data_IF_388477623378
#
_entry.id   IF_388477623378
#
_cell.length_a   1.000
_cell.length_b   1.000
_cell.length_c   1.000
_cell.angle_alpha   90.00
_cell.angle_beta   90.00
_cell.angle_gamma   90.00
#
_symmetry.space_group_name_H-M   'P 1'
#
loop_
_entity.id
_entity.type
_entity.pdbx_description
1 polymer ?
#
# COMPACT_ATOMS: atom_id res chain seq x y z
N UNK A 1 -20.51 -16.33 -84.50
CA UNK A 1 -21.23 -16.65 -83.10
C UNK A 1 -22.40 -17.19 -83.65
N UNK A 2 -22.84 -18.14 -83.52
CA UNK A 2 -24.53 -18.47 -84.04
C UNK A 2 -25.51 -18.00 -83.02
N UNK A 3 -26.96 -18.25 -83.21
CA UNK A 3 -28.03 -17.59 -82.41
C UNK A 3 -27.85 -19.11 -81.11
N UNK A 4 -27.88 -20.36 -81.35
CA UNK A 4 -27.48 -21.36 -80.65
C UNK A 4 -26.01 -21.30 -79.33
N UNK A 5 -25.32 -20.57 -80.33
CA UNK A 5 -24.04 -20.28 -79.08
C UNK A 5 -24.25 -18.82 -78.43
N UNK A 6 -25.02 -18.15 -78.66
CA UNK A 6 -25.33 -17.45 -77.31
C UNK A 6 -26.47 -18.01 -76.62
N UNK A 7 -27.06 -18.67 -76.90
CA UNK A 7 -28.48 -19.02 -75.82
C UNK A 7 -27.45 -19.96 -75.26
N UNK A 8 -26.98 -20.81 -75.54
CA UNK A 8 -26.03 -21.89 -74.76
C UNK A 8 -25.20 -20.63 -73.29
N UNK A 9 -24.47 -19.86 -73.98
CA UNK A 9 -23.72 -18.89 -73.06
C UNK A 9 -24.31 -18.05 -72.27
N UNK A 10 -26.15 -17.59 -72.92
CA UNK A 10 -27.01 -17.16 -71.46
C UNK A 10 -27.85 -18.04 -70.75
N UNK A 11 -27.60 -19.35 -71.09
CA UNK A 11 -28.06 -20.34 -69.71
C UNK A 11 -26.72 -20.51 -69.07
N UNK A 12 -25.65 -20.73 -69.44
CA UNK A 12 -24.79 -20.86 -68.71
C UNK A 12 -24.22 -19.93 -67.66
N UNK A 13 -24.58 -18.59 -68.12
CA UNK A 13 -24.48 -17.50 -67.08
C UNK A 13 -25.14 -17.27 -66.68
N UNK A 14 -26.81 -17.80 -66.43
CA UNK A 14 -27.71 -17.96 -65.52
C UNK A 14 -27.82 -18.63 -64.60
N UNK A 15 -26.70 -20.11 -64.84
CA UNK A 15 -26.86 -21.41 -64.35
C UNK A 15 -25.30 -21.35 -63.46
N UNK A 16 -24.68 -19.90 -63.60
CA UNK A 16 -23.24 -19.57 -62.89
C UNK A 16 -23.40 -18.55 -61.73
N UNK A 17 -24.48 -17.62 -62.28
CA UNK A 17 -25.14 -16.88 -61.45
C UNK A 17 -25.81 -17.46 -59.95
N UNK A 18 -26.57 -18.41 -60.69
CA UNK A 18 -27.57 -19.31 -59.26
C UNK A 18 -26.61 -20.17 -58.33
N UNK A 19 -25.37 -20.69 -58.97
CA UNK A 19 -24.16 -21.41 -57.89
C UNK A 19 -23.46 -20.19 -57.00
N UNK A 20 -23.36 -18.91 -57.91
CA UNK A 20 -22.82 -17.82 -57.44
C UNK A 20 -23.69 -17.30 -56.02
N UNK A 21 -25.01 -17.09 -56.13
CA UNK A 21 -25.86 -16.67 -55.44
C UNK A 21 -26.15 -17.44 -53.62
N UNK A 22 -25.83 -18.94 -54.31
CA UNK A 22 -26.10 -20.00 -53.65
C UNK A 22 -25.01 -19.85 -52.37
N UNK A 23 -23.43 -20.04 -53.18
CA UNK A 23 -22.25 -19.95 -52.41
C UNK A 23 -22.20 -18.92 -51.66
N UNK A 24 -22.84 -17.81 -52.14
CA UNK A 24 -22.87 -16.08 -51.41
C UNK A 24 -23.61 -16.27 -50.24
N UNK A 25 -24.83 -16.87 -50.35
CA UNK A 25 -25.63 -17.38 -48.84
C UNK A 25 -25.10 -17.88 -47.80
N UNK A 26 -24.22 -19.24 -48.81
CA UNK A 26 -23.91 -19.98 -47.48
C UNK A 26 -22.77 -19.59 -46.60
N UNK A 27 -21.42 -18.50 -47.53
CA UNK A 27 -20.60 -17.85 -46.72
C UNK A 27 -20.87 -16.88 -46.39
N UNK A 28 -22.15 -16.36 -46.19
CA UNK A 28 -22.77 -15.01 -45.17
C UNK A 28 -23.41 -16.17 -43.92
N UNK A 29 -24.26 -16.74 -44.16
CA UNK A 29 -24.24 -17.53 -42.95
C UNK A 29 -23.53 -18.19 -42.03
N UNK A 30 -22.45 -18.64 -42.66
CA UNK A 30 -21.00 -19.22 -42.22
C UNK A 30 -20.33 -18.16 -41.75
N UNK A 31 -20.11 -16.72 -42.04
CA UNK A 31 -19.70 -15.38 -41.63
C UNK A 31 -20.54 -15.03 -39.84
N UNK A 32 -22.04 -15.70 -40.06
CA UNK A 32 -22.94 -14.64 -38.99
C UNK A 32 -22.31 -15.81 -37.66
N UNK A 33 -22.79 -16.92 -37.96
CA UNK A 33 -21.88 -18.16 -37.27
C UNK A 33 -20.76 -17.63 -36.61
N UNK A 34 -19.91 -17.54 -37.13
CA UNK A 34 -18.56 -17.36 -36.53
C UNK A 34 -18.76 -15.62 -35.57
N UNK A 35 -19.24 -15.13 -36.02
CA UNK A 35 -19.28 -14.04 -35.68
C UNK A 35 -20.24 -13.91 -33.84
N UNK A 36 -20.97 -14.37 -33.91
CA UNK A 36 -21.72 -15.08 -32.72
C UNK A 36 -20.68 -15.57 -31.68
N UNK A 37 -19.51 -16.61 -32.58
CA UNK A 37 -18.99 -17.46 -31.49
C UNK A 37 -17.61 -16.34 -30.84
N UNK A 38 -17.26 -15.29 -31.82
CA UNK A 38 -16.19 -14.59 -31.75
C UNK A 38 -16.80 -13.51 -30.12
N UNK A 39 -18.38 -13.51 -30.50
CA UNK A 39 -18.76 -12.40 -29.58
C UNK A 39 -19.24 -13.35 -28.45
N UNK A 40 -19.38 -14.36 -28.20
CA UNK A 40 -19.53 -15.16 -26.92
C UNK A 40 -18.05 -15.34 -26.44
N UNK A 41 -16.99 -15.78 -27.47
CA UNK A 41 -15.74 -15.65 -26.70
C UNK A 41 -15.04 -14.34 -25.99
N UNK A 42 -15.54 -13.33 -27.16
CA UNK A 42 -14.90 -12.04 -26.42
C UNK A 42 -15.94 -11.70 -25.25
N UNK A 43 -17.26 -12.28 -24.99
CA UNK A 43 -17.78 -11.68 -24.12
C UNK A 43 -17.67 -12.79 -22.77
N UNK A 44 -16.71 -14.37 -23.11
CA UNK A 44 -16.19 -14.85 -21.74
C UNK A 44 -14.69 -14.16 -21.71
N UNK A 45 -14.41 -13.46 -22.42
CA UNK A 45 -12.71 -12.87 -22.13
C UNK A 45 -13.05 -11.62 -21.23
N UNK A 46 -13.88 -10.76 -21.68
CA UNK A 46 -14.33 -10.08 -20.94
C UNK A 46 -15.07 -9.90 -19.69
N UNK A 47 -16.07 -10.70 -20.01
CA UNK A 47 -16.47 -11.01 -18.51
C UNK A 47 -15.33 -12.34 -17.60
N UNK A 48 -14.97 -12.70 -18.36
CA UNK A 48 -14.05 -13.55 -17.35
C UNK A 48 -12.54 -12.90 -17.28
N UNK A 49 -12.64 -12.29 -16.08
CA UNK A 49 -11.70 -12.75 -15.18
C UNK A 49 -11.74 -14.27 -14.91
N UNK A 50 -11.31 -14.88 -15.28
CA UNK A 50 -11.18 -16.49 -14.87
C UNK A 50 -11.58 -16.73 -13.82
N UNK A 51 -12.86 -17.34 -13.68
CA UNK A 51 -14.16 -17.50 -13.14
C UNK A 51 -12.92 -19.03 -12.05
N UNK A 52 -13.60 -18.67 -10.90
CA UNK A 52 -12.78 -19.54 -9.62
C UNK A 52 -13.54 -21.32 -9.75
N UNK A 53 -13.09 -22.00 -9.92
CA UNK A 53 -13.53 -23.26 -9.87
C UNK A 53 -15.04 -23.24 -8.71
N UNK A 54 -16.27 -23.96 -9.71
CA UNK A 54 -17.17 -23.42 -8.60
C UNK A 54 -18.12 -22.46 -8.60
N UNK A 55 -17.43 -21.40 -8.98
CA UNK A 55 -17.64 -19.60 -8.57
C UNK A 55 -18.92 -19.66 -9.17
N UNK A 56 -19.42 -20.43 -10.73
CA UNK A 56 -20.93 -20.22 -11.33
C UNK A 56 -21.70 -20.58 -10.38
N UNK A 57 -21.78 -21.68 -9.64
CA UNK A 57 -22.98 -22.27 -9.01
C UNK A 57 -23.12 -21.25 -7.82
N UNK A 58 -21.98 -20.07 -7.63
CA UNK A 58 -22.05 -19.43 -6.39
C UNK A 58 -22.71 -18.16 -6.63
N UNK A 59 -22.43 -17.82 -7.59
CA UNK A 59 -23.22 -16.25 -8.30
C UNK A 59 -24.63 -16.86 -8.44
N UNK A 60 -25.03 -17.98 -8.80
CA UNK A 60 -26.50 -18.35 -8.72
C UNK A 60 -27.00 -18.14 -7.48
N UNK A 61 -26.07 -18.43 -6.42
CA UNK A 61 -26.86 -18.14 -5.35
C UNK A 61 -26.73 -17.25 -4.01
N UNK A 62 -27.19 -17.14 -2.65
CA UNK A 62 -27.31 -16.01 -1.84
C UNK A 62 -26.05 -16.05 -1.11
N UNK A 63 -25.16 -17.31 -0.99
CA UNK A 63 -24.26 -17.65 -0.31
C UNK A 63 -22.73 -16.75 -0.87
N UNK A 64 -22.13 -16.02 0.61
CA UNK A 64 -20.98 -15.65 0.08
C UNK A 64 -19.80 -16.88 0.81
N UNK A 65 -18.81 -17.38 -0.48
CA UNK A 65 -17.98 -18.00 -1.00
C UNK A 65 -16.63 -17.13 -0.18
N UNK A 66 -15.51 -17.92 0.36
CA UNK A 66 -13.92 -17.53 0.39
C UNK A 66 -13.37 -18.19 -0.44
N UNK A 67 -12.28 -17.97 -1.42
CA UNK A 67 -11.31 -18.66 -1.91
C UNK A 67 -10.23 -18.30 -1.44
N UNK A 68 -9.80 -19.59 -0.69
CA UNK A 68 -8.03 -19.00 -0.03
C UNK A 68 -6.79 -19.49 -1.11
N UNK A 69 -6.44 -18.48 -1.60
CA UNK A 69 -5.43 -18.02 -2.29
C UNK A 69 -3.84 -18.23 -2.00
N UNK A 70 -2.73 -19.21 -1.96
CA UNK A 70 -1.61 -18.98 -1.37
C UNK A 70 -0.51 -18.70 -2.47
N UNK A 71 0.58 -18.00 -2.18
CA UNK A 71 1.88 -17.87 -3.29
C UNK A 71 2.59 -18.96 -3.17
N UNK A 72 2.21 -18.93 -5.05
CA UNK A 72 2.92 -20.33 -5.48
C UNK A 72 4.63 -19.97 -6.34
N UNK A 73 5.34 -20.49 -6.54
CA UNK A 73 6.60 -20.55 -7.23
C UNK A 73 5.94 -20.26 -9.02
N UNK A 74 4.82 -21.85 -9.22
CA UNK A 74 4.82 -22.45 -10.78
C UNK A 74 3.59 -21.33 -11.46
N UNK A 75 4.12 -21.19 -12.38
CA UNK A 75 3.18 -20.53 -12.99
C UNK A 75 1.97 -21.98 -14.11
N UNK A 76 1.04 -21.24 -13.62
CA UNK A 76 -0.11 -22.37 -13.99
C UNK A 76 -0.88 -21.14 -15.38
N UNK A 77 -0.42 -21.47 -16.23
CA UNK A 77 -1.41 -20.17 -17.56
C UNK A 77 -2.72 -21.05 -17.34
N UNK A 78 -3.53 -19.36 -17.55
CA UNK A 78 -5.06 -19.24 -17.27
C UNK A 78 -5.85 -20.63 -15.87
N UNK A 79 -4.79 -19.98 -15.17
CA UNK A 79 -5.36 -20.12 -13.47
C UNK A 79 -5.77 -19.42 -13.06
N UNK A 80 -7.45 -19.31 -12.67
CA UNK A 80 -8.09 -18.47 -12.43
C UNK A 80 -7.28 -17.31 -11.01
N UNK A 81 -6.41 -18.58 -10.02
CA UNK A 81 -6.69 -18.62 -8.88
C UNK A 81 -5.29 -18.28 -9.02
N UNK A 82 -4.24 -18.33 -9.94
CA UNK A 82 -2.79 -17.42 -9.95
C UNK A 82 -2.69 -16.07 -10.68
N UNK A 83 -4.75 -15.97 -11.18
CA UNK A 83 -4.51 -14.55 -11.42
C UNK A 83 -5.28 -13.84 -10.65
N UNK A 84 -6.26 -14.16 -9.81
CA UNK A 84 -6.70 -13.22 -8.54
C UNK A 84 -5.28 -13.32 -7.46
N UNK A 85 -4.51 -14.24 -6.68
CA UNK A 85 -3.71 -13.97 -6.10
C UNK A 85 -2.64 -12.93 -6.45
N UNK A 86 -1.97 -12.90 -7.80
CA UNK A 86 -1.32 -12.25 -8.25
C UNK A 86 -1.64 -11.19 -8.66
N UNK A 87 -2.94 -10.92 -8.82
CA UNK A 87 -3.67 -9.52 -9.16
C UNK A 87 -3.65 -8.75 -7.77
N UNK A 88 -4.29 -9.68 -6.54
CA UNK A 88 -4.15 -8.37 -5.40
C UNK A 88 -3.13 -8.63 -5.04
N UNK A 89 -1.84 -9.33 -4.78
CA UNK A 89 -0.54 -9.19 -4.51
C UNK A 89 0.34 -7.99 -5.42
N UNK A 90 0.27 -8.05 -6.77
CA UNK A 90 0.55 -7.22 -7.15
C UNK A 90 0.16 -5.46 -6.96
N UNK A 91 -1.22 -5.39 -6.66
CA UNK A 91 -1.66 -4.16 -6.43
C UNK A 91 -0.99 -3.77 -5.15
N UNK A 92 -1.20 -4.97 -4.03
CA UNK A 92 -0.37 -4.27 -2.54
C UNK A 92 0.50 -3.54 -2.71
N UNK A 93 1.75 -4.43 -3.37
CA UNK A 93 3.12 -4.19 -3.35
C UNK A 93 3.26 -3.15 -4.58
N UNK A 94 2.59 -2.58 -5.27
CA UNK A 94 2.77 -1.08 -5.63
C UNK A 94 2.32 0.27 -4.82
N UNK A 95 1.29 -0.36 -4.30
CA UNK A 95 0.99 0.77 -3.59
C UNK A 95 1.53 0.58 -1.87
N UNK A 96 2.41 -0.01 -1.90
CA UNK A 96 3.29 -0.48 -0.26
C UNK A 96 4.62 0.61 -0.64
N UNK A 97 4.49 2.21 -0.62
CA UNK A 97 5.06 3.31 -0.29
C UNK A 97 5.60 3.23 0.66
N UNK A 98 7.27 2.97 1.51
CA UNK A 98 8.18 2.93 2.41
C UNK A 98 9.16 1.99 2.67
N UNK A 99 9.90 2.00 3.93
CA UNK A 99 10.61 1.54 3.97
C UNK A 99 10.56 0.43 4.84
N UNK A 100 9.27 -0.26 4.71
CA UNK A 100 8.99 -1.05 5.82
C UNK A 100 9.10 -2.74 4.19
N UNK A 101 9.46 -3.64 4.33
CA UNK A 101 9.50 -4.48 3.80
C UNK A 101 7.98 -5.57 4.64
N UNK A 102 7.14 -5.55 3.53
CA UNK A 102 5.93 -6.31 4.03
C UNK A 102 6.10 -7.81 3.19
N UNK A 103 5.35 -8.77 3.88
CA UNK A 103 4.97 -10.07 2.55
C UNK A 103 4.03 -10.56 2.88
N UNK A 104 2.93 -10.76 1.60
CA UNK A 104 2.13 -11.51 1.76
C UNK A 104 1.89 -12.46 1.78
N UNK A 105 1.10 -13.26 2.57
CA UNK A 105 1.13 -14.70 3.43
C UNK A 105 -0.56 -15.56 2.59
N UNK A 106 -1.65 -14.76 2.36
CA UNK A 106 -2.40 -15.24 2.31
C UNK A 106 -3.49 -14.35 1.35
N UNK A 107 -3.91 -14.33 0.13
CA UNK A 107 -5.41 -14.49 -0.45
C UNK A 107 -6.43 -14.63 -0.73
N UNK A 108 -7.82 -13.97 0.69
CA UNK A 108 -8.93 -14.24 0.05
C UNK A 108 -9.68 -13.59 -0.60
N UNK A 109 -9.83 -14.62 -1.88
CA UNK A 109 -10.95 -13.94 -2.98
C UNK A 109 -12.23 -14.29 -2.37
N UNK A 110 -13.32 -13.11 -2.26
CA UNK A 110 -14.69 -12.98 -1.77
C UNK A 110 -15.55 -13.27 -2.63
N UNK A 111 -16.66 -13.90 -3.19
CA UNK A 111 -17.45 -13.89 -4.20
C UNK A 111 -18.81 -14.32 -3.27
N UNK A 112 -19.40 -12.87 -3.26
CA UNK A 112 -20.43 -12.43 -2.55
C UNK A 112 -21.58 -12.32 -3.70
N UNK A 113 -22.63 -13.11 -4.15
CA UNK A 113 -23.54 -12.66 -5.16
C UNK A 113 -24.40 -11.63 -4.91
N UNK A 114 -24.41 -11.55 -4.11
CA UNK A 114 -25.44 -10.10 -3.56
C UNK A 114 -25.20 -9.40 -3.74
N UNK A 115 -24.00 -8.97 -3.55
CA UNK A 115 -23.16 -7.51 -3.34
C UNK A 115 -22.45 -7.60 -4.90
N UNK A 116 -22.21 -8.67 -5.48
CA UNK A 116 -21.66 -8.39 -7.01
C UNK A 116 -23.13 -8.02 -8.01
N UNK A 117 -23.51 -7.95 -7.55
CA UNK A 117 -24.91 -8.20 -8.23
C UNK A 117 -25.75 -6.55 -8.07
N UNK A 118 -25.01 -6.45 -7.09
CA UNK A 118 -25.63 -4.66 -6.83
C UNK A 118 -24.35 -3.41 -7.51
N UNK A 119 -23.36 -4.28 -7.29
CA UNK A 119 -22.07 -3.52 -7.89
C UNK A 119 -22.17 -3.59 -9.51
N UNK A 120 -22.32 -4.67 -9.97
CA UNK A 120 -22.50 -4.36 -11.16
C UNK A 120 -23.89 -3.75 -12.20
N UNK A 121 -24.73 -3.77 -10.71
CA UNK A 121 -25.90 -2.70 -11.22
C UNK A 121 -25.60 -0.96 -11.41
N UNK A 122 -24.45 -0.59 -10.43
CA UNK A 122 -24.39 0.28 -9.87
C UNK A 122 -23.72 0.77 -10.93
N UNK A 123 -22.59 -0.25 -11.70
CA UNK A 123 -21.66 -0.02 -12.74
C UNK A 123 -22.76 0.38 -13.84
N UNK A 124 -23.37 0.00 -14.54
CA UNK A 124 -24.47 -0.18 -15.70
C UNK A 124 -24.99 1.52 -15.16
N UNK A 125 -25.91 1.55 -14.10
CA UNK A 125 -25.81 2.96 -13.99
C UNK A 125 -25.12 4.01 -13.97
N UNK A 126 -24.15 4.13 -13.35
CA UNK A 126 -22.32 5.23 -13.98
C UNK A 126 -22.03 5.29 -15.60
N UNK A 127 -22.22 3.72 -16.42
CA UNK A 127 -21.80 3.61 -17.73
C UNK A 127 -22.98 4.64 -18.44
N UNK A 128 -24.07 4.03 -18.58
CA UNK A 128 -25.78 5.07 -18.78
C UNK A 128 -25.46 6.46 -18.31
N UNK A 129 -25.01 6.87 -17.22
CA UNK A 129 -25.08 8.27 -17.16
C UNK A 129 -23.75 9.04 -17.69
N UNK A 130 -22.90 8.33 -17.11
CA UNK A 130 -21.19 9.31 -17.65
C UNK A 130 -20.16 9.04 -18.92
N UNK A 131 -21.16 7.95 -19.45
CA UNK A 131 -20.04 6.59 -20.41
C UNK A 131 -18.91 5.76 -20.01
N UNK A 132 -19.01 5.03 -20.86
CA UNK A 132 -17.93 3.80 -20.77
C UNK A 132 -16.64 4.30 -19.88
N UNK A 133 -15.97 5.17 -20.32
CA UNK A 133 -14.90 5.45 -19.88
C UNK A 133 -15.03 5.44 -18.41
N UNK A 134 -16.17 6.51 -17.96
CA UNK A 134 -15.93 6.90 -16.39
C UNK A 134 -16.46 5.76 -15.45
N UNK A 135 -16.49 4.56 -15.96
CA UNK A 135 -17.14 3.39 -15.32
C UNK A 135 -16.98 2.09 -14.69
N UNK A 136 -15.24 2.15 -15.57
CA UNK A 136 -14.39 1.41 -14.60
C UNK A 136 -13.80 1.16 -13.38
N UNK A 137 -14.51 0.34 -13.02
CA UNK A 137 -13.87 -0.33 -11.47
C UNK A 137 -12.20 0.17 -10.87
N UNK A 138 -11.95 0.77 -10.14
CA UNK A 138 -10.75 1.31 -9.57
C UNK A 138 -10.04 -0.07 -8.22
N UNK A 139 -9.31 -0.51 -8.53
CA UNK A 139 -8.54 -1.49 -6.80
C UNK A 139 -8.14 -0.22 -6.23
N UNK A 140 -8.93 -0.63 -4.70
CA UNK A 140 -8.36 0.56 -3.64
C UNK A 140 -8.09 -0.08 -2.40
N UNK A 141 -7.32 -0.10 -1.45
CA UNK A 141 -7.44 -0.67 -0.14
C UNK A 141 -8.27 0.04 0.73
N UNK A 142 -8.55 -0.73 1.49
CA UNK A 142 -9.56 -0.61 3.09
C UNK A 142 -8.71 -1.23 4.43
N UNK A 143 -7.67 -0.54 4.98
CA UNK A 143 -7.68 -1.06 6.55
C UNK A 143 -8.44 -1.22 7.16
N UNK A 144 -9.00 -2.23 8.00
CA UNK A 144 -9.88 -2.52 8.83
C UNK A 144 -9.19 -3.44 9.89
N UNK A 145 -10.13 -3.31 11.20
CA UNK A 145 -10.16 -4.63 12.50
C UNK A 145 -10.59 -5.61 11.44
N UNK A 146 -9.76 -6.90 12.42
CA UNK A 146 -9.72 -8.51 11.97
C UNK A 146 -11.61 -8.56 12.36
N UNK A 147 -12.30 -8.00 13.24
CA UNK A 147 -13.65 -8.26 13.76
C UNK A 147 -14.44 -7.75 12.71
N UNK A 148 -14.13 -6.74 11.85
CA UNK A 148 -14.91 -6.08 10.48
C UNK A 148 -14.74 -7.15 9.62
N UNK A 149 -13.80 -7.44 8.91
CA UNK A 149 -13.49 -7.80 7.62
C UNK A 149 -14.66 -9.06 7.84
N UNK A 150 -14.97 -10.22 8.04
CA UNK A 150 -16.17 -10.96 7.62
C UNK A 150 -17.80 -10.42 7.69
N UNK A 151 -18.10 -9.16 8.43
CA UNK A 151 -19.61 -8.24 8.45
C UNK A 151 -19.39 -7.81 6.78
N UNK A 152 -17.82 -7.11 6.78
CA UNK A 152 -18.15 -6.15 5.85
C UNK A 152 -18.16 -7.14 3.94
N UNK A 153 -17.77 -7.95 4.03
CA UNK A 153 -17.67 -8.95 3.07
C UNK A 153 -19.42 -9.60 3.05
N UNK A 154 -20.08 -9.77 3.72
CA UNK A 154 -21.14 -10.21 4.25
C UNK A 154 -21.88 -9.48 3.60
N UNK A 155 -22.24 -8.26 3.91
CA UNK A 155 -23.15 -6.79 4.11
C UNK A 155 -22.57 -5.67 3.13
N UNK A 156 -21.47 -5.63 3.14
CA UNK A 156 -21.03 -4.74 2.21
C UNK A 156 -20.13 -3.52 3.20
N UNK A 157 -19.82 -2.61 2.97
CA UNK A 157 -19.47 -1.10 3.38
C UNK A 157 -20.53 -0.53 3.95
N UNK A 158 -20.71 0.07 5.51
CA UNK A 158 -21.96 0.55 5.65
C UNK A 158 -21.18 2.37 5.37
N UNK A 159 -22.36 2.72 4.64
CA UNK A 159 -21.78 4.51 4.70
C UNK A 159 -23.10 5.33 5.19
N UNK A 160 -22.53 6.77 5.89
CA UNK A 160 -23.59 7.16 6.81
C UNK A 160 -25.15 7.69 5.61
N UNK A 161 -26.21 7.66 6.04
CA UNK A 161 -27.71 7.66 5.96
C UNK A 161 -28.16 6.13 5.69
N UNK A 162 -27.46 5.02 5.73
CA UNK A 162 -27.87 3.22 6.20
C UNK A 162 -28.58 3.33 7.76
N UNK A 163 -29.56 2.39 7.44
CA UNK A 163 -30.16 2.57 8.65
C UNK A 163 -29.53 1.56 9.65
N UNK A 164 -29.23 2.25 10.77
CA UNK A 164 -28.63 1.17 12.20
C UNK A 164 -27.35 1.95 11.79
N UNK A 165 -26.64 2.46 11.30
CA UNK A 165 -25.31 2.91 11.24
C UNK A 165 -24.85 4.38 11.85
N UNK A 166 -24.52 4.27 12.55
CA UNK A 166 -24.08 5.95 13.09
C UNK A 166 -22.19 5.78 13.00
N UNK A 167 -21.92 6.77 12.37
CA UNK A 167 -20.34 6.62 11.97
C UNK A 167 -19.84 7.15 12.94
N UNK A 168 -18.70 6.02 13.50
CA UNK A 168 -17.75 6.85 15.07
C UNK A 168 -16.75 7.35 14.44
N UNK A 169 -16.16 7.86 13.88
CA UNK A 169 -15.22 8.82 13.41
C UNK A 169 -15.05 9.93 13.15
N UNK A 170 -15.37 11.15 13.69
CA UNK A 170 -14.96 12.43 13.64
C UNK A 170 -16.01 12.93 12.78
N UNK A 171 -16.09 14.15 12.28
CA UNK A 171 -16.75 14.96 11.70
C UNK A 171 -16.45 14.66 9.77
N UNK A 172 -15.14 13.47 9.67
CA UNK A 172 -14.56 13.51 8.47
C UNK A 172 -13.45 14.52 8.02
N UNK A 173 -12.79 14.64 7.46
CA UNK A 173 -11.68 15.80 7.06
C UNK A 173 -12.47 16.18 5.74
N UNK A 174 -13.16 14.89 5.30
CA UNK A 174 -13.26 15.39 3.78
C UNK A 174 -15.15 14.57 3.53
N UNK A 175 -15.68 14.39 4.44
CA UNK A 175 -17.08 14.19 4.39
C UNK A 175 -17.10 12.92 5.15
N UNK A 176 -18.45 12.47 5.31
CA UNK A 176 -18.69 11.45 5.87
C UNK A 176 -18.76 10.41 4.96
N UNK A 177 -18.08 8.94 5.00
CA UNK A 177 -18.19 7.95 4.07
C UNK A 177 -17.18 7.06 4.49
N UNK A 178 -16.91 5.87 3.26
CA UNK A 178 -16.03 4.96 3.17
C UNK A 178 -15.06 5.43 2.84
N UNK A 179 -13.62 5.45 3.35
CA UNK A 179 -12.65 5.79 3.34
C UNK A 179 -11.44 4.61 2.09
N UNK A 180 -10.97 4.72 1.18
CA UNK A 180 -10.21 4.12 0.57
C UNK A 180 -8.46 4.73 0.07
N UNK A 181 -8.01 4.10 0.36
CA UNK A 181 -6.21 4.58 -0.25
C UNK A 181 -6.20 4.11 -1.57
N UNK A 182 -6.36 4.52 -2.72
CA UNK A 182 -6.08 4.17 -4.29
C UNK A 182 -5.99 5.89 -5.30
N UNK A 183 -5.85 5.34 -6.33
CA UNK A 183 -5.55 6.36 -7.47
C UNK A 183 -7.16 6.95 -8.11
N UNK A 184 -7.40 7.65 -7.65
CA UNK A 184 -8.45 8.37 -8.50
C UNK A 184 -9.78 7.64 -9.13
N UNK A 185 -10.97 8.75 -7.86
CA UNK A 185 -12.65 8.73 -7.96
C UNK A 185 -12.94 9.51 -7.64
N UNK A 186 -12.43 10.16 -6.51
CA UNK A 186 -12.28 11.30 -5.63
C UNK A 186 -11.20 11.91 -4.85
N UNK A 187 -10.47 12.39 -5.35
CA UNK A 187 -9.07 12.29 -4.52
C UNK A 187 -9.58 13.81 -3.15
N UNK A 188 -8.87 13.23 -2.45
CA UNK A 188 -8.43 14.22 -1.27
C UNK A 188 -7.88 15.14 -1.88
N UNK A 189 -7.61 16.40 -1.69
CA UNK A 189 -6.99 17.67 -2.46
C UNK A 189 -5.26 17.51 -2.31
N UNK A 190 -4.58 16.05 -1.53
CA UNK A 190 -4.23 15.78 -1.53
C UNK A 190 -3.83 14.08 -2.59
N UNK A 191 -4.39 13.87 -3.23
CA UNK A 191 -4.58 12.90 -3.84
C UNK A 191 -4.42 11.55 -3.12
N UNK A 192 -4.55 11.55 -2.40
CA UNK A 192 -4.45 10.00 -1.58
C UNK A 192 -5.51 9.20 -1.06
N UNK A 193 -6.28 9.81 -1.05
CA UNK A 193 -7.68 9.10 -0.08
C UNK A 193 -9.09 9.25 -1.24
N UNK A 194 -9.73 8.07 -1.19
CA UNK A 194 -11.02 7.95 -1.82
C UNK A 194 -12.51 8.19 -1.13
N UNK A 195 -13.42 8.62 -1.27
CA UNK A 195 -14.50 8.28 -0.44
C UNK A 195 -15.27 8.46 -1.10
N UNK A 196 -16.47 7.44 -0.63
CA UNK A 196 -17.57 6.72 -1.19
C UNK A 196 -18.27 6.70 -0.41
N UNK A 197 -19.58 7.48 -0.77
CA UNK A 197 -20.95 7.67 0.24
C UNK A 197 -21.80 6.69 -0.40
N UNK A 198 -21.86 5.94 -1.18
CA UNK A 198 -22.83 4.62 -1.16
C UNK A 198 -22.07 3.06 -1.39
N UNK A 199 -22.77 2.43 -0.99
CA UNK A 199 -22.43 0.99 -0.36
C UNK A 199 -22.00 -0.09 -2.08
N UNK A 200 -23.25 0.42 -2.55
CA UNK A 200 -22.89 -0.23 -3.87
C UNK A 200 -21.87 0.14 -4.79
N UNK A 201 -21.45 1.21 -4.68
CA UNK A 201 -20.28 1.44 -5.43
C UNK A 201 -18.88 0.56 -4.99
N UNK A 202 -19.16 -0.02 -4.50
CA UNK A 202 -17.95 -0.75 -3.26
C UNK A 202 -17.97 -2.45 -3.31
N UNK A 203 -17.09 -2.90 -3.57
CA UNK A 203 -17.00 -4.61 -3.60
C UNK A 203 -15.82 -4.95 -3.08
N UNK A 204 -16.19 -5.59 -1.82
CA UNK A 204 -15.25 -6.24 -1.04
C UNK A 204 -14.61 -7.78 -1.83
N UNK A 205 -13.72 -7.32 -2.67
CA UNK A 205 -13.37 -8.38 -3.58
C UNK A 205 -12.34 -8.98 -2.79
N UNK A 206 -11.28 -8.78 -2.38
CA UNK A 206 -9.89 -9.49 -1.62
C UNK A 206 -9.66 -8.69 -0.16
N UNK A 207 -9.48 -10.12 0.41
CA UNK A 207 -8.48 -10.03 1.93
C UNK A 207 -7.16 -10.34 1.90
N UNK A 208 -6.16 -9.54 2.01
CA UNK A 208 -5.17 -9.42 1.80
C UNK A 208 -4.25 -9.30 3.29
N UNK A 209 -3.93 -10.86 3.65
CA UNK A 209 -3.06 -11.12 4.64
C UNK A 209 -1.45 -11.07 4.56
N UNK A 210 -1.08 -9.98 4.91
CA UNK A 210 0.21 -9.81 5.18
C UNK A 210 0.83 -9.81 6.80
N UNK A 211 2.27 -10.03 6.54
CA UNK A 211 2.87 -9.67 7.74
C UNK A 211 4.00 -8.59 6.76
N UNK A 212 4.09 -7.46 8.17
CA UNK A 212 5.64 -6.17 7.46
C UNK A 212 6.39 -7.43 8.64
N UNK A 213 7.25 -7.31 7.67
CA UNK A 213 9.02 -7.89 7.67
C UNK A 213 9.06 -6.36 8.08
N UNK A 214 8.97 -6.12 9.64
CA UNK A 214 9.63 -5.10 10.00
C UNK A 214 11.24 -5.59 10.42
N UNK A 215 12.18 -5.09 9.35
CA UNK A 215 12.88 -5.70 8.24
C UNK A 215 13.98 -6.10 9.66
N UNK A 216 14.09 -7.69 9.94
CA UNK A 216 14.37 -8.34 11.28
C UNK A 216 15.57 -8.41 10.55
N UNK A 217 16.73 -7.42 10.34
CA UNK A 217 17.90 -6.62 10.79
C UNK A 217 17.68 -6.83 12.38
N UNK A 218 16.83 -7.78 13.07
CA UNK A 218 17.29 -7.70 14.28
C UNK A 218 18.83 -7.86 13.62
N UNK A 219 19.76 -7.27 14.42
CA UNK A 219 21.34 -7.25 15.17
C UNK A 219 20.96 -8.74 16.22
N UNK A 220 20.45 -9.77 15.89
CA UNK A 220 21.09 -10.92 16.56
C UNK A 220 22.32 -10.53 16.98
N UNK A 221 22.58 -9.85 18.10
CA UNK A 221 23.43 -10.28 18.88
C UNK A 221 23.60 -11.66 18.85
N UNK A 222 24.45 -12.53 17.93
CA UNK A 222 24.02 -13.87 17.83
C UNK A 222 24.90 -14.23 18.71
N UNK A 223 24.48 -14.53 19.84
CA UNK A 223 25.07 -15.04 21.00
C UNK A 223 25.14 -14.17 22.21
N UNK A 224 24.26 -12.98 21.98
CA UNK A 224 23.96 -12.31 23.51
C UNK A 224 23.41 -12.80 24.45
N UNK A 225 23.88 -13.30 25.91
CA UNK A 225 22.51 -13.72 26.88
C UNK A 225 21.88 -12.49 27.28
N UNK A 226 20.68 -12.71 27.26
CA UNK A 226 19.91 -11.54 28.08
C UNK A 226 20.24 -11.24 29.68
N UNK A 227 21.43 -11.95 30.41
CA UNK A 227 22.76 -11.08 31.26
C UNK A 227 23.19 -9.97 30.23
N UNK A 228 24.05 -10.30 29.06
CA UNK A 228 24.56 -9.60 28.50
C UNK A 228 24.09 -8.37 27.73
N UNK A 229 22.86 -8.21 27.56
CA UNK A 229 22.02 -7.38 27.31
C UNK A 229 21.49 -6.53 28.36
N UNK A 230 21.31 -7.02 29.65
CA UNK A 230 21.16 -6.41 30.55
C UNK A 230 22.06 -5.52 31.09
N UNK A 231 23.26 -6.41 30.95
CA UNK A 231 24.58 -5.43 31.17
C UNK A 231 25.46 -4.59 30.30
N UNK A 232 25.11 -4.68 29.08
CA UNK A 232 25.32 -3.55 28.10
C UNK A 232 24.35 -1.96 28.42
N UNK A 233 23.24 -2.07 28.69
CA UNK A 233 22.02 -1.61 29.41
C UNK A 233 22.19 -0.76 30.81
N UNK A 234 23.01 -1.52 31.15
CA UNK A 234 23.84 -1.13 32.93
C UNK A 234 24.78 0.18 32.47
N UNK A 235 25.59 -0.30 31.99
CA UNK A 235 26.69 0.83 31.16
C UNK A 235 26.91 1.45 30.78
N UNK A 236 25.65 1.61 29.95
CA UNK A 236 24.85 2.64 29.03
C UNK A 236 24.29 3.62 29.98
N UNK A 237 23.35 3.25 31.04
CA UNK A 237 22.51 3.93 32.13
C UNK A 237 23.64 4.54 32.79
N UNK A 238 25.09 3.93 33.34
CA UNK A 238 26.23 4.38 33.68
C UNK A 238 26.77 5.71 33.05
N UNK A 239 26.66 6.00 31.79
CA UNK A 239 27.46 6.74 30.67
C UNK A 239 26.27 8.03 30.72
N UNK A 240 25.38 7.65 30.60
CA UNK A 240 24.02 8.80 30.58
C UNK A 240 24.23 9.58 31.80
N UNK A 241 24.27 9.15 33.20
CA UNK A 241 24.48 9.53 34.39
C UNK A 241 25.70 10.15 34.69
N UNK A 242 26.66 10.07 33.85
CA UNK A 242 27.68 10.34 33.88
C UNK A 242 27.61 11.82 32.81
N UNK A 243 27.30 11.61 31.71
CA UNK A 243 26.62 12.68 30.61
C UNK A 243 25.99 14.15 31.36
N UNK A 244 25.41 13.46 32.16
CA UNK A 244 24.20 14.55 33.24
C UNK A 244 25.35 15.50 34.04
N UNK A 245 25.85 14.98 34.65
CA UNK A 245 26.72 14.99 35.47
C UNK A 245 28.12 16.00 34.93
N UNK A 246 27.86 16.04 33.90
CA UNK A 246 29.28 16.58 32.62
C UNK A 246 29.17 18.22 33.03
N UNK A 247 29.70 18.84 33.39
CA UNK A 247 29.24 20.68 32.93
C UNK A 247 28.95 20.88 31.26
N UNK A 248 28.08 22.06 31.09
CA UNK A 248 28.11 21.96 30.24
C UNK A 248 28.53 22.35 28.91
N UNK A 249 29.24 21.84 27.95
CA UNK A 249 29.84 21.95 26.66
C UNK A 249 29.07 22.41 25.50
N UNK A 250 29.47 23.05 24.89
CA UNK A 250 28.67 23.58 23.55
C UNK A 250 29.26 22.16 22.37
N UNK A 251 29.35 21.26 22.84
CA UNK A 251 29.82 20.17 21.92
C UNK A 251 29.16 19.59 20.65
N UNK A 252 27.76 20.04 20.50
CA UNK A 252 26.72 19.35 19.30
C UNK A 252 27.06 20.84 18.84
N UNK A 253 27.17 21.97 18.66
CA UNK A 253 27.17 23.28 17.76
C UNK A 253 27.72 22.41 16.25
N UNK A 254 26.74 22.71 15.08
CA UNK A 254 27.19 22.53 14.12
C UNK A 254 27.00 21.14 13.26
N UNK A 255 27.03 20.46 14.42
CA UNK A 255 26.89 18.89 14.18
C UNK A 255 25.21 18.44 13.54
N UNK A 256 24.97 17.11 13.03
CA UNK A 256 23.83 16.54 12.71
C UNK A 256 24.27 14.92 12.87
N UNK A 257 22.80 14.69 13.86
CA UNK A 257 23.08 13.21 13.93
C UNK A 257 21.62 12.29 14.26
N UNK A 258 21.50 11.36 13.78
CA UNK A 258 20.05 10.28 14.37
C UNK A 258 20.44 9.15 15.23
N UNK A 259 19.84 8.81 15.95
CA UNK A 259 19.54 7.75 17.13
C UNK A 259 18.62 7.02 16.82
N UNK A 260 18.70 5.69 16.83
CA UNK A 260 17.56 4.60 16.33
C UNK A 260 17.25 3.70 17.38
N UNK A 261 16.94 3.27 18.20
CA UNK A 261 16.93 2.36 19.42
C UNK A 261 16.42 2.42 20.33
N UNK A 262 16.51 1.71 21.40
CA UNK A 262 16.15 1.40 22.77
C UNK A 262 17.04 2.23 23.84
N UNK A 263 16.34 3.46 24.15
CA UNK A 263 16.92 4.70 24.78
C UNK A 263 16.81 4.20 26.20
N UNK A 264 18.18 4.74 27.00
CA UNK A 264 18.13 4.28 28.62
C UNK A 264 17.44 5.05 29.46
N UNK A 265 17.15 6.10 28.91
CA UNK A 265 15.65 7.11 29.52
C UNK A 265 15.21 7.61 28.76
N UNK A 266 14.09 8.15 29.19
CA UNK A 266 13.08 9.20 28.07
C UNK A 266 13.28 10.35 27.41
N UNK A 267 13.07 10.39 25.77
CA UNK A 267 13.49 10.91 25.06
C UNK A 267 13.14 12.30 25.16
N UNK A 268 12.38 12.61 26.14
CA UNK A 268 12.44 14.38 26.40
C UNK A 268 13.90 14.72 27.27
N UNK A 269 14.28 13.56 28.21
CA UNK A 269 15.34 13.46 29.35
C UNK A 269 16.72 13.59 27.90
N UNK A 270 16.51 13.04 27.08
CA UNK A 270 17.71 12.87 26.13
C UNK A 270 17.90 14.20 25.37
N UNK A 271 16.73 14.53 25.24
CA UNK A 271 16.68 15.94 24.17
C UNK A 271 16.78 16.84 24.96
N UNK A 272 16.79 16.98 26.19
CA UNK A 272 17.09 18.01 27.58
C UNK A 272 18.79 18.20 27.67
N UNK A 273 19.11 17.31 27.76
CA UNK A 273 20.63 16.58 27.48
C UNK A 273 21.04 16.99 26.69
N UNK A 274 21.17 16.98 24.95
CA UNK A 274 21.26 17.36 23.74
C UNK A 274 21.39 18.91 23.58
N UNK A 275 20.20 19.24 23.76
CA UNK A 275 20.06 20.99 24.23
C UNK A 275 21.10 21.41 25.15
N UNK A 276 21.65 20.57 26.19
CA UNK A 276 22.58 21.61 27.24
C UNK A 276 23.88 21.71 26.48
N UNK A 277 24.01 20.25 25.89
CA UNK A 277 25.20 20.95 24.98
C UNK A 277 25.22 21.21 23.74
N UNK A 278 24.59 22.04 23.43
CA UNK A 278 24.83 23.02 22.58
C UNK A 278 23.75 22.49 21.31
N UNK A 279 23.08 21.13 21.21
CA UNK A 279 22.32 20.58 19.96
C UNK A 279 21.32 21.15 19.90
N UNK A 280 20.60 21.13 18.52
CA UNK A 280 19.07 21.46 18.97
C UNK A 280 18.27 20.42 18.21
N UNK A 281 17.02 19.91 18.80
CA UNK A 281 16.53 18.96 18.20
C UNK A 281 15.53 19.67 17.04
N UNK A 282 15.87 18.83 15.81
CA UNK A 282 14.40 19.91 14.62
C UNK A 282 12.68 19.20 15.18
N UNK A 283 12.38 20.26 15.10
CA UNK A 283 10.91 20.19 15.42
C UNK A 283 10.17 20.09 14.46
N UNK A 284 10.27 20.06 12.80
CA UNK A 284 9.85 20.14 11.75
C UNK A 284 10.38 18.74 11.15
N UNK A 285 9.14 18.11 10.90
CA UNK A 285 9.19 16.91 10.03
C UNK A 285 9.93 16.77 8.69
N UNK A 286 10.64 16.53 9.15
CA UNK A 286 11.30 15.60 7.23
C UNK A 286 10.35 14.74 6.86
N UNK A 287 9.74 14.93 5.37
CA UNK A 287 9.03 14.26 5.15
C UNK A 287 9.64 12.62 4.77
N UNK A 288 10.26 11.57 5.77
CA UNK A 288 10.72 10.30 4.74
C UNK A 288 9.27 10.03 4.43
N UNK A 289 9.02 9.88 3.03
CA UNK A 289 8.38 8.89 2.40
C UNK A 289 6.67 8.55 3.06
N UNK A 290 6.17 9.87 2.84
CA UNK A 290 4.65 9.77 2.21
C UNK A 290 4.00 9.95 3.94
N UNK A 291 4.52 9.82 5.07
CA UNK A 291 3.91 9.88 6.42
C UNK A 291 4.58 10.76 6.85
N UNK A 292 3.67 11.89 7.27
CA UNK A 292 4.21 12.73 8.11
C UNK A 292 4.43 12.30 10.08
N UNK A 293 6.19 11.93 9.52
CA UNK A 293 6.44 11.79 11.28
C UNK A 293 6.08 13.34 11.64
N UNK A 294 4.86 13.59 12.47
CA UNK A 294 4.41 15.02 13.72
C UNK A 294 5.47 14.13 14.56
N UNK A 295 5.90 15.23 15.18
CA UNK A 295 6.89 15.07 16.65
C UNK A 295 5.87 14.91 17.40
N UNK A 296 5.71 13.59 17.73
CA UNK A 296 5.21 13.02 18.94
C UNK A 296 6.93 12.30 19.21
N UNK A 297 7.41 12.59 20.34
CA UNK A 297 7.66 11.78 21.56
C UNK A 297 6.14 10.41 21.88
N UNK A 298 6.68 9.16 21.10
CA UNK A 298 5.42 7.97 21.03
C UNK A 298 5.46 7.97 22.49
N UNK A 299 4.13 8.76 23.66
CA UNK A 299 3.68 7.93 24.20
C UNK A 299 2.44 7.30 23.93
N UNK A 300 3.51 5.85 23.96
CA UNK A 300 1.69 4.87 23.81
C UNK A 300 0.91 5.32 25.13
N UNK A 301 0.36 5.80 25.05
CA UNK A 301 -0.55 5.65 26.36
C UNK A 301 -2.13 4.62 26.06
N UNK A 302 -1.99 3.66 26.06
CA UNK A 302 -2.75 2.22 25.60
C UNK A 302 -2.24 1.28 26.72
N UNK A 303 -3.29 0.57 27.58
CA UNK A 303 -3.57 -0.23 28.51
C UNK A 303 -2.45 -1.38 28.75
N UNK A 304 -1.51 -1.56 29.92
CA UNK A 304 -0.35 -2.14 30.39
C UNK A 304 -0.52 -3.80 30.08
N UNK A 305 -0.90 -4.20 28.48
CA UNK A 305 -0.81 -5.78 28.13
C UNK A 305 -0.14 -5.87 27.11
N UNK A 306 0.37 -5.37 26.42
CA UNK A 306 1.92 -5.41 25.20
C UNK A 306 2.71 -5.31 25.40
N UNK A 307 3.77 -5.95 24.89
CA UNK A 307 5.32 -6.28 25.58
C UNK A 307 6.24 -5.39 24.72
N UNK A 308 7.12 -4.95 25.42
CA UNK A 308 7.82 -3.55 25.16
C UNK A 308 9.26 -3.69 24.50
N UNK A 309 8.87 -3.79 23.09
CA UNK A 309 9.58 -4.26 22.08
C UNK A 309 9.12 -3.01 20.88
N UNK A 310 9.39 -1.86 21.31
CA UNK A 310 9.09 -0.86 20.04
C UNK A 310 10.58 -0.11 20.14
N UNK A 311 11.23 0.14 19.05
CA UNK A 311 12.46 1.27 19.07
C UNK A 311 12.09 2.37 18.91
N UNK A 312 12.88 3.50 20.39
CA UNK A 312 12.46 4.45 20.67
C UNK A 312 13.20 5.24 19.12
N UNK A 313 13.08 6.05 18.40
CA UNK A 313 13.95 7.14 17.44
C UNK A 313 13.75 8.27 17.69
N UNK A 314 15.12 8.82 17.74
CA UNK A 314 15.03 10.57 17.98
C UNK A 314 16.31 11.17 16.68
N UNK A 315 15.28 11.90 16.36
CA UNK A 315 15.85 12.51 14.89
C UNK A 315 16.51 13.99 15.40
N UNK A 316 17.55 14.03 15.63
CA UNK A 316 18.18 15.60 15.98
C UNK A 316 18.86 16.15 14.48
N UNK A 317 18.39 17.18 14.14
CA UNK A 317 18.96 18.19 12.79
C UNK A 317 18.90 19.92 13.36
N UNK A 318 19.68 20.46 12.87
CA UNK A 318 19.33 21.50 13.04
C UNK A 318 19.23 22.56 11.91
N UNK A 319 18.65 23.28 11.57
CA UNK A 319 19.04 24.65 10.12
C UNK A 319 17.29 25.64 11.01
N UNK A 320 17.65 26.47 11.25
CA UNK A 320 18.93 28.20 10.62
C UNK A 320 18.33 29.20 11.64
N UNK A 321 18.86 29.81 12.27
CA UNK A 321 18.65 31.31 12.35
C UNK A 321 18.82 32.35 11.28
N UNK A 322 17.72 33.17 11.06
CA UNK A 322 17.99 34.18 10.14
C UNK A 322 18.60 35.44 10.88
N UNK A 323 19.45 35.73 9.84
CA UNK A 323 20.22 37.02 9.57
C UNK A 323 21.45 36.86 9.17
N UNK A 324 21.57 37.14 7.72
CA UNK A 324 22.68 38.42 7.01
C UNK A 324 23.26 38.28 5.53
N UNK A 325 22.16 38.50 4.66
CA UNK A 325 22.51 39.33 3.86
C UNK A 325 23.29 38.72 2.53
N UNK A 326 22.90 39.07 1.14
CA UNK A 326 23.03 37.76 0.30
C UNK A 326 24.35 37.95 -0.68
N UNK A 327 24.62 36.97 -1.79
CA UNK A 327 25.94 36.70 -2.25
C UNK A 327 26.85 35.87 -1.95
N UNK A 328 27.13 34.61 -2.05
CA UNK A 328 28.15 33.84 -2.58
C UNK A 328 27.72 32.38 -2.60
N UNK A 329 27.32 31.53 -3.88
CA UNK A 329 27.19 30.57 -4.06
C UNK A 329 26.31 29.27 -3.08
N UNK A 330 25.69 28.99 -3.36
CA UNK A 330 24.55 28.12 -3.57
C UNK A 330 25.07 26.75 -4.54
N UNK A 331 26.40 26.62 -4.03
CA UNK A 331 26.61 25.13 -4.97
C UNK A 331 27.17 23.92 -3.68
N UNK A 332 27.42 24.01 -2.84
CA UNK A 332 28.24 22.68 -1.98
C UNK A 332 27.72 22.13 -1.56
N UNK A 333 26.08 21.80 -1.48
CA UNK A 333 25.39 20.65 -0.39
C UNK A 333 24.64 19.75 -1.45
N UNK A 334 25.04 19.33 -2.58
CA UNK A 334 24.34 18.26 -3.29
C UNK A 334 24.54 16.85 -3.04
N UNK A 335 25.78 16.44 -2.39
CA UNK A 335 26.45 15.56 -2.19
C UNK A 335 26.96 14.81 -0.75
N UNK A 336 26.33 15.48 0.77
CA UNK A 336 26.37 15.13 1.53
C UNK A 336 25.62 13.86 1.96
N UNK A 337 25.84 12.67 1.49
CA UNK A 337 25.00 11.16 1.89
C UNK A 337 24.30 11.28 3.36
N UNK A 338 23.30 11.60 3.31
CA UNK A 338 22.85 11.18 5.01
C UNK A 338 22.81 10.41 5.62
N UNK A 339 22.98 10.41 6.48
CA UNK A 339 22.86 9.54 8.22
C UNK A 339 23.92 8.04 8.23
N UNK A 340 24.82 8.95 9.29
CA UNK A 340 25.21 7.94 10.22
C UNK A 340 24.31 7.61 11.25
N UNK A 341 23.81 6.50 11.47
CA UNK A 341 23.04 5.94 12.37
C UNK A 341 23.69 5.87 13.78
N UNK A 342 24.28 6.67 14.85
CA UNK A 342 24.58 6.27 16.28
C UNK A 342 24.20 5.34 17.25
N UNK A 343 24.60 4.65 18.07
CA UNK A 343 24.73 4.13 19.15
C UNK A 343 24.63 5.10 20.13
N UNK A 344 23.83 4.81 21.47
CA UNK A 344 23.44 5.73 22.37
C UNK A 344 24.51 5.86 23.56
N UNK A 345 25.45 4.73 23.35
CA UNK A 345 27.09 4.95 23.98
C UNK A 345 27.66 6.32 23.18
N UNK A 346 27.66 6.36 21.91
CA UNK A 346 28.46 7.36 21.14
C UNK A 346 27.61 9.12 21.80
N UNK A 347 26.39 8.83 22.02
CA UNK A 347 25.91 10.53 22.63
C UNK A 347 26.73 10.71 24.30
N UNK A 348 26.67 9.65 24.68
CA UNK A 348 27.25 9.80 26.00
C UNK A 348 28.58 10.02 26.32
N UNK A 349 29.27 8.97 25.60
CA UNK A 349 30.84 9.28 25.77
C UNK A 349 31.35 10.64 24.92
N UNK A 350 30.72 11.23 23.89
CA UNK A 350 30.71 12.93 23.31
C UNK A 350 30.64 13.41 24.20
N UNK A 351 29.93 13.34 25.30
CA UNK A 351 29.41 14.77 26.21
C UNK A 351 30.89 14.47 27.51
N UNK A 352 31.11 13.21 28.22
CA UNK A 352 31.93 12.86 29.15
C UNK A 352 33.35 13.16 28.41
N UNK A 353 33.77 13.21 27.43
CA UNK A 353 35.17 13.69 26.80
C UNK A 353 35.31 15.12 26.54
N UNK A 354 33.90 15.48 25.83
CA UNK A 354 33.71 16.72 25.67
C UNK A 354 34.71 17.19 24.60
N UNK A 355 34.66 15.82 23.87
CA UNK A 355 35.15 16.26 22.02
C UNK A 355 34.05 15.04 21.13
N UNK A 356 33.95 15.56 20.18
CA UNK A 356 32.75 14.72 19.38
C UNK A 356 33.46 13.81 18.73
N UNK A 357 33.37 12.37 18.98
CA UNK A 357 34.00 10.96 18.70
C UNK A 357 33.23 10.64 16.99
N UNK A 358 34.61 10.43 16.25
CA UNK A 358 34.04 9.65 15.06
C UNK A 358 33.31 8.54 14.85
N UNK A 359 32.78 7.94 13.88
CA UNK A 359 32.59 6.45 13.45
C UNK A 359 34.03 5.68 13.48
N UNK A 360 35.25 5.69 13.47
CA UNK A 360 36.78 4.64 13.73
C UNK A 360 36.74 4.86 14.97
N UNK A 361 36.09 5.77 15.99
CA UNK A 361 36.66 5.04 16.81
C UNK A 361 35.61 4.40 17.87
N UNK A 362 34.99 4.14 17.01
CA UNK A 362 33.71 2.46 17.31
C UNK A 362 33.79 1.51 16.50
N UNK A 363 34.61 1.39 15.50
CA UNK A 363 34.32 0.54 14.32
C UNK A 363 35.57 -0.68 14.89
N UNK A 364 35.99 -0.86 16.07
CA UNK A 364 37.06 -1.61 16.27
C UNK A 364 36.50 -2.72 17.49
N UNK A 365 34.86 -2.69 18.07
CA UNK A 365 34.36 -3.17 18.69
C UNK A 365 33.14 -4.53 18.59
#
# INVERSE_FOLDING_TARGET
>A
MTDDEKRLMIEQAFALKEKLQEKLKKTREETEERKKEIEQLQKQISEGILLMEGETEILKGTKVKYFELFPERNYKQGSAAELHFRLAESQFYRLLSGYGTAKVKKVEYVCNPILINKFNAAREELKKKRGEEYSYPVLAFHGTAIANIQPICENGFKVPGEEGFAHATDSGFYGRGAYFSGYDSHCSPSKQELIIFRSDYILPQYIVHYKLDAGEFKYAVTGATKEAIKKKLAKIGKLYKKAVATKDKKIFTGYKFAFIGQMVDTPLAIEALVKRFGGHVCKNAVPFGGTVMTTGLFFNGYPATVPFDAPNIIICSITEYEAATPSTELQAYKNMNYHAFYREDFLYDSIIEGALKTLDDYAHD
#
